data_IF_186083132187
#
_entry.id   IF_186083132187
#
_cell.length_a   1.000
_cell.length_b   1.000
_cell.length_c   1.000
_cell.angle_alpha   90.00
_cell.angle_beta   90.00
_cell.angle_gamma   90.00
#
_symmetry.space_group_name_H-M   'P 1'
#
loop_
_entity.id
_entity.type
_entity.pdbx_description
1 polymer ?
#
# COMPACT_ATOMS: atom_id res chain seq x y z
N UNK A 1 16.73 -50.14 7.24
CA UNK A 1 16.61 -49.63 5.83
C UNK A 1 16.05 -48.18 5.86
N UNK A 2 16.92 -47.47 6.13
CA UNK A 2 16.35 -45.31 6.40
C UNK A 2 15.85 -45.39 5.13
N UNK A 3 14.98 -44.22 5.27
CA UNK A 3 15.14 -43.14 4.72
C UNK A 3 13.81 -42.15 5.53
N UNK A 4 14.82 -41.17 6.29
CA UNK A 4 13.96 -39.87 6.47
C UNK A 4 12.92 -39.19 5.30
N UNK A 5 11.44 -39.02 5.50
CA UNK A 5 10.48 -38.62 5.12
C UNK A 5 10.30 -37.33 5.98
N UNK A 6 11.35 -36.38 5.78
CA UNK A 6 11.03 -34.76 6.18
C UNK A 6 10.67 -34.20 5.27
N UNK A 7 9.82 -34.33 4.25
CA UNK A 7 9.79 -32.78 3.18
C UNK A 7 9.35 -31.77 3.63
N UNK A 8 10.48 -30.99 4.45
CA UNK A 8 11.22 -29.14 4.79
C UNK A 8 10.40 -28.92 3.25
N UNK A 9 9.38 -28.29 3.69
CA UNK A 9 8.68 -27.03 2.67
C UNK A 9 9.64 -25.89 3.06
N UNK A 10 10.29 -26.21 1.55
CA UNK A 10 10.99 -24.72 1.36
C UNK A 10 10.06 -23.45 1.48
N UNK A 11 9.61 -22.47 2.50
CA UNK A 11 9.34 -21.34 2.17
C UNK A 11 10.45 -20.78 1.54
N UNK A 12 10.33 -20.51 0.10
CA UNK A 12 10.66 -19.46 -0.63
C UNK A 12 10.53 -18.22 -0.25
N UNK A 13 11.01 -17.59 0.92
CA UNK A 13 10.87 -16.09 1.26
C UNK A 13 11.48 -15.91 -0.46
N UNK A 14 10.72 -15.83 -1.44
CA UNK A 14 11.02 -14.84 -2.53
C UNK A 14 10.54 -13.03 -2.27
N UNK A 15 12.13 -12.69 -1.47
CA UNK A 15 12.10 -11.49 -1.65
C UNK A 15 12.09 -10.82 -2.61
N UNK A 16 10.73 -9.95 -3.14
CA UNK A 16 11.00 -9.47 -4.49
C UNK A 16 11.76 -8.20 -4.63
N UNK A 17 12.70 -8.06 -5.48
CA UNK A 17 13.33 -7.26 -5.50
C UNK A 17 12.78 -6.05 -6.09
N UNK A 18 11.82 -5.35 -5.75
CA UNK A 18 11.35 -4.29 -6.50
C UNK A 18 12.32 -3.62 -6.61
N UNK A 19 12.25 -3.24 -8.54
CA UNK A 19 13.32 -2.24 -8.96
C UNK A 19 12.27 -0.90 -9.05
N UNK A 20 12.84 0.08 -8.56
CA UNK A 20 12.26 1.53 -9.10
C UNK A 20 13.17 1.63 -10.44
N UNK A 21 12.58 1.46 -11.94
CA UNK A 21 12.86 2.01 -13.16
C UNK A 21 13.23 3.81 -13.19
N UNK A 22 14.42 4.30 -13.25
CA UNK A 22 15.01 5.38 -13.14
C UNK A 22 13.77 6.11 -14.34
N UNK A 23 13.45 6.96 -14.16
CA UNK A 23 12.19 7.83 -14.82
C UNK A 23 13.27 9.39 -15.16
N UNK A 24 13.35 10.25 -16.14
CA UNK A 24 14.27 11.18 -15.78
C UNK A 24 14.13 12.24 -14.90
N UNK A 25 13.29 12.10 -14.22
CA UNK A 25 13.04 12.77 -12.66
C UNK A 25 13.09 11.50 -11.80
N UNK A 26 14.09 11.60 -10.73
CA UNK A 26 14.85 10.50 -9.45
C UNK A 26 13.42 10.65 -9.06
N UNK A 27 12.32 11.31 -8.47
CA UNK A 27 10.74 11.96 -7.66
C UNK A 27 9.96 10.97 -8.14
N UNK A 28 10.02 10.63 -9.46
CA UNK A 28 8.64 10.17 -10.37
C UNK A 28 8.95 8.92 -10.58
N UNK A 29 8.15 7.66 -10.14
CA UNK A 29 8.19 6.43 -11.10
C UNK A 29 6.90 5.88 -10.64
N UNK A 30 6.92 4.54 -11.23
CA UNK A 30 6.27 3.94 -12.12
C UNK A 30 6.72 2.35 -10.94
N UNK A 31 5.24 2.00 -10.20
CA UNK A 31 5.88 0.68 -9.47
C UNK A 31 5.49 -0.77 -10.49
N UNK A 32 6.70 -1.47 -9.80
CA UNK A 32 7.04 -2.56 -10.63
C UNK A 32 7.20 -3.77 -9.80
N UNK A 33 6.56 -4.78 -9.75
CA UNK A 33 6.52 -6.09 -8.90
C UNK A 33 6.82 -7.61 -9.99
N UNK A 34 7.96 -8.50 -9.75
CA UNK A 34 8.24 -9.61 -10.73
C UNK A 34 8.14 -9.21 -12.29
N UNK A 35 8.58 -7.98 -12.22
CA UNK A 35 8.74 -7.68 -13.93
C UNK A 35 7.43 -7.09 -14.49
N UNK A 36 6.44 -7.08 -13.69
CA UNK A 36 5.28 -6.58 -13.82
C UNK A 36 4.85 -5.22 -13.60
N UNK A 37 4.30 -4.12 -14.30
CA UNK A 37 3.53 -2.82 -13.43
C UNK A 37 2.45 -3.46 -12.83
N UNK A 38 2.24 -2.49 -12.01
CA UNK A 38 1.39 -2.33 -10.93
C UNK A 38 0.51 -1.44 -11.81
N UNK A 39 -1.02 -1.71 -11.98
CA UNK A 39 -2.05 -0.46 -12.42
C UNK A 39 -2.91 -0.70 -11.49
N UNK A 40 -3.99 0.88 -12.42
CA UNK A 40 -5.08 0.96 -11.93
C UNK A 40 -6.17 0.37 -12.61
N UNK A 41 -7.36 0.33 -12.08
CA UNK A 41 -8.83 0.10 -13.03
C UNK A 41 -8.71 0.39 -13.98
N UNK A 42 -8.50 1.32 -15.08
CA UNK A 42 -8.81 1.66 -16.45
C UNK A 42 -7.27 0.83 -17.21
N UNK A 43 -6.07 0.76 -16.09
CA UNK A 43 -4.73 -0.12 -16.66
C UNK A 43 -3.95 0.98 -17.06
N UNK A 44 -3.75 2.28 -16.31
CA UNK A 44 -2.56 2.90 -16.21
C UNK A 44 -1.64 2.55 -15.04
N UNK A 45 -0.25 2.31 -15.69
CA UNK A 45 0.77 2.09 -14.39
C UNK A 45 0.22 3.09 -13.23
N UNK A 46 0.88 2.85 -12.53
CA UNK A 46 0.24 3.39 -10.61
C UNK A 46 1.76 4.13 -10.84
N UNK A 47 1.78 5.73 -10.67
CA UNK A 47 2.74 6.76 -10.70
C UNK A 47 2.61 7.27 -9.57
N UNK A 48 3.99 7.08 -8.92
CA UNK A 48 4.15 8.02 -7.41
C UNK A 48 5.33 9.38 -8.38
N UNK A 49 5.05 10.40 -7.40
CA UNK A 49 5.02 11.73 -7.52
C UNK A 49 5.78 12.21 -6.03
N UNK A 50 7.19 11.78 -5.42
CA UNK A 50 7.47 12.02 -4.42
C UNK A 50 7.65 13.55 -4.49
N UNK A 51 7.79 14.75 -3.54
CA UNK A 51 7.80 15.51 -3.22
C UNK A 51 9.42 16.03 -2.46
N UNK A 52 10.66 16.34 -2.93
CA UNK A 52 11.64 16.09 -2.42
C UNK A 52 11.62 17.40 -1.13
N UNK A 53 11.17 18.00 -1.07
CA UNK A 53 10.75 18.87 0.03
C UNK A 53 9.24 18.52 0.76
N UNK A 54 8.86 17.49 0.46
CA UNK A 54 8.08 16.89 1.93
C UNK A 54 8.75 16.40 2.98
N UNK A 55 8.47 16.20 4.14
CA UNK A 55 8.50 15.83 5.66
C UNK A 55 7.58 14.89 6.23
N UNK A 56 8.25 14.31 7.15
CA UNK A 56 7.15 13.30 7.76
C UNK A 56 6.42 14.97 8.70
N UNK A 57 5.21 14.23 8.49
CA UNK A 57 3.98 15.37 9.11
C UNK A 57 3.86 14.94 10.98
N UNK A 58 3.19 15.67 11.83
CA UNK A 58 2.73 15.27 13.11
C UNK A 58 1.32 13.91 12.58
N UNK A 59 1.25 13.48 13.74
CA UNK A 59 -0.14 12.60 13.55
C UNK A 59 -1.46 13.82 13.66
N UNK A 60 -1.23 15.04 14.31
CA UNK A 60 -2.19 16.39 13.58
C UNK A 60 -2.43 16.93 12.68
N UNK A 61 -1.09 17.23 11.88
CA UNK A 61 -1.21 17.58 10.51
C UNK A 61 -1.61 16.53 9.46
N UNK A 62 -1.07 15.05 10.01
CA UNK A 62 -1.89 14.12 8.70
C UNK A 62 -3.13 13.88 9.05
N UNK A 63 -3.97 13.82 10.02
CA UNK A 63 -5.29 13.66 10.11
C UNK A 63 -6.18 14.88 9.78
N UNK A 64 -5.08 16.52 10.00
CA UNK A 64 -5.63 17.34 9.09
C UNK A 64 -6.09 17.15 8.01
N UNK A 65 -4.93 16.66 7.14
CA UNK A 65 -4.77 16.50 6.03
C UNK A 65 -5.57 15.65 5.37
N UNK A 66 -6.01 14.69 6.02
CA UNK A 66 -7.13 13.33 5.37
C UNK A 66 -8.34 13.89 5.04
N UNK A 67 -8.82 14.30 6.58
CA UNK A 67 -10.28 15.16 6.13
C UNK A 67 -9.94 16.15 5.39
N UNK A 68 -9.48 16.76 4.51
CA UNK A 68 -9.73 17.50 3.35
C UNK A 68 -9.11 17.25 1.93
N UNK A 69 -8.77 15.77 2.00
CA UNK A 69 -8.58 15.20 1.06
C UNK A 69 -10.00 14.29 0.54
N UNK A 70 -9.82 14.44 -0.96
CA UNK A 70 -11.44 14.20 -0.66
C UNK A 70 -11.33 12.35 -2.01
N UNK A 71 -9.75 11.69 -1.62
CA UNK A 71 -9.80 10.90 -2.18
C UNK A 71 -10.37 9.60 -1.86
N UNK A 72 -11.13 9.16 -0.88
CA UNK A 72 -12.27 8.89 -0.23
C UNK A 72 -13.57 9.19 -0.44
N UNK A 73 -14.14 9.99 -1.22
CA UNK A 73 -15.27 10.47 -1.44
C UNK A 73 -15.27 10.01 -2.65
N UNK A 74 -14.25 9.38 -3.84
CA UNK A 74 -14.51 8.59 -4.87
C UNK A 74 -15.41 7.17 -4.29
N UNK A 75 -15.99 6.53 -5.61
CA UNK A 75 -17.06 5.13 -5.66
C UNK A 75 -15.43 4.30 -5.86
N UNK A 76 -15.63 3.44 -5.31
CA UNK A 76 -14.90 2.11 -5.60
C UNK A 76 -15.43 1.69 -6.52
N UNK A 77 -14.83 1.46 -8.00
CA UNK A 77 -15.56 0.75 -8.80
C UNK A 77 -14.53 -0.02 -9.28
N UNK A 78 -14.65 -1.31 -9.79
CA UNK A 78 -13.45 -2.04 -10.36
C UNK A 78 -12.94 -1.70 -11.60
N UNK A 79 -13.82 -1.18 -12.78
CA UNK A 79 -13.92 -0.69 -13.78
C UNK A 79 -13.17 0.76 -14.13
N UNK A 80 -12.79 1.62 -12.75
CA UNK A 80 -12.40 2.88 -12.84
C UNK A 80 -12.02 3.54 -11.56
N UNK A 81 -12.06 3.02 -10.86
CA UNK A 81 -10.83 3.04 -9.62
C UNK A 81 -11.19 2.25 -7.94
N UNK A 82 -9.47 1.65 -8.28
CA UNK A 82 -9.93 0.50 -7.24
C UNK A 82 -8.90 0.82 -6.72
N UNK A 83 -8.20 -0.12 -5.43
CA UNK A 83 -7.68 -0.08 -4.47
C UNK A 83 -5.70 1.17 -4.38
N UNK A 84 -5.36 0.60 -5.54
CA UNK A 84 -4.28 0.88 -6.15
C UNK A 84 -4.24 2.50 -7.00
N UNK A 85 -5.34 3.15 -7.46
CA UNK A 85 -5.98 4.38 -7.88
C UNK A 85 -5.84 5.16 -6.58
N UNK A 86 -6.85 4.56 -5.50
CA UNK A 86 -6.63 5.16 -4.46
C UNK A 86 -5.48 5.97 -3.35
N UNK A 87 -4.61 4.79 -3.73
CA UNK A 87 -3.26 4.69 -3.13
C UNK A 87 -2.34 5.40 -4.07
N UNK A 88 -2.63 5.67 -5.17
CA UNK A 88 -1.71 6.49 -5.96
C UNK A 88 -2.23 8.18 -5.76
N UNK A 89 -3.73 8.65 -5.77
CA UNK A 89 -3.89 9.63 -5.66
C UNK A 89 -3.91 9.62 -4.11
N UNK A 90 -3.88 9.38 -2.99
CA UNK A 90 -3.55 10.06 -1.95
C UNK A 90 -2.13 10.29 -1.35
N UNK A 91 -1.40 9.23 -1.99
CA UNK A 91 0.20 9.60 -1.89
C UNK A 91 0.57 10.82 -2.68
N UNK A 92 0.37 10.89 -3.90
CA UNK A 92 0.12 12.29 -4.67
C UNK A 92 -0.28 13.13 -4.15
N UNK A 93 -1.42 13.69 -3.31
CA UNK A 93 -2.18 14.53 -2.93
C UNK A 93 -1.19 14.86 -1.92
N UNK A 94 -0.75 14.33 -1.13
CA UNK A 94 -0.13 14.14 0.12
C UNK A 94 1.68 15.04 0.57
N UNK A 95 1.80 14.29 -1.24
CA UNK A 95 3.37 14.38 -1.38
C UNK A 95 3.20 16.58 -1.95
N UNK A 96 2.33 16.75 -3.11
CA UNK A 96 2.29 17.76 -3.29
C UNK A 96 1.64 18.56 -1.94
N UNK A 97 1.68 17.92 -0.95
CA UNK A 97 0.49 18.79 0.42
C UNK A 97 1.84 19.13 1.28
N UNK A 98 3.34 18.51 1.02
CA UNK A 98 4.56 18.64 1.69
C UNK A 98 4.38 17.54 2.57
N UNK A 99 3.48 16.84 2.76
CA UNK A 99 3.34 15.41 3.79
C UNK A 99 4.38 13.72 2.97
N UNK A 100 5.49 13.98 3.61
CA UNK A 100 5.90 12.92 3.06
C UNK A 100 4.86 11.27 3.15
N UNK A 101 4.90 10.66 2.33
CA UNK A 101 4.19 9.88 1.97
C UNK A 101 4.48 8.09 1.25
N UNK A 102 4.39 6.92 1.19
CA UNK A 102 4.79 5.51 1.04
C UNK A 102 2.87 4.86 0.58
N UNK A 103 3.48 4.05 0.15
CA UNK A 103 2.33 3.11 -0.36
C UNK A 103 3.20 1.74 -0.20
N UNK A 104 1.93 0.99 0.34
CA UNK A 104 1.79 -0.23 0.57
C UNK A 104 1.46 -1.17 -0.45
N UNK A 105 2.21 -2.29 -0.69
CA UNK A 105 1.42 -3.36 -1.51
C UNK A 105 1.31 -5.00 -0.67
N UNK A 106 0.68 -5.63 -1.14
CA UNK A 106 -0.04 -6.76 -0.08
C UNK A 106 -0.72 -7.72 -1.50
N UNK A 107 0.45 -9.16 -1.64
CA UNK A 107 -0.47 -10.23 -1.85
C UNK A 107 -1.11 -10.94 -1.12
N UNK A 108 -2.19 -11.97 -1.31
CA UNK A 108 -2.60 -12.79 -0.52
C UNK A 108 -2.14 -14.56 -1.26
N UNK A 109 -2.23 -15.26 -0.54
CA UNK A 109 -2.16 -16.82 -0.41
C UNK A 109 -2.67 -17.41 -1.22
N UNK A 110 -4.33 -17.17 -1.33
CA UNK A 110 -5.09 -17.83 -1.90
C UNK A 110 -6.45 -16.69 -3.07
N UNK A 111 -5.70 -15.31 -3.49
CA UNK A 111 -5.90 -14.44 -4.22
C UNK A 111 -5.53 -14.01 -4.70
N UNK A 112 -5.07 -13.59 -6.42
CA UNK A 112 -4.54 -13.06 -7.46
C UNK A 112 -4.96 -11.65 -7.05
N UNK A 113 -5.82 -10.77 -6.49
CA UNK A 113 -6.13 -9.61 -6.48
C UNK A 113 -5.49 -9.02 -5.18
N UNK A 114 -4.48 -8.50 -5.49
CA UNK A 114 -3.82 -8.08 -3.88
C UNK A 114 -4.31 -6.85 -3.68
N UNK A 115 -3.67 -5.99 -2.72
CA UNK A 115 -3.89 -4.66 -1.79
C UNK A 115 -3.20 -3.80 -1.81
N UNK A 116 -3.59 -2.60 -1.96
CA UNK A 116 -2.56 -1.42 -1.47
C UNK A 116 -3.66 -0.16 -0.71
N UNK A 117 -2.34 0.39 -0.18
CA UNK A 117 -2.74 1.45 0.90
C UNK A 117 -1.73 2.63 1.01
N UNK A 118 -1.92 3.23 1.71
CA UNK A 118 -0.40 4.18 2.11
C UNK A 118 -0.19 3.95 3.05
N UNK A 119 1.32 4.52 3.62
CA UNK A 119 2.06 4.39 5.06
C UNK A 119 2.41 6.49 5.18
N UNK A 120 2.23 5.98 6.44
CA UNK A 120 3.14 7.69 6.79
C UNK A 120 3.66 7.62 7.91
N UNK A 121 5.30 8.24 7.82
CA UNK A 121 5.98 7.92 9.01
C UNK A 121 5.31 9.48 9.68
N UNK A 122 4.88 9.23 10.93
CA UNK A 122 4.85 10.69 12.16
C UNK A 122 5.84 11.10 12.86
N UNK A 123 5.61 12.39 13.06
CA UNK A 123 7.24 12.80 14.27
C UNK A 123 6.65 11.77 15.71
N UNK A 124 5.46 12.24 16.13
CA UNK A 124 4.96 11.85 17.41
C UNK A 124 4.28 10.70 17.41
N UNK A 125 3.76 9.58 16.67
CA UNK A 125 3.19 8.16 16.89
C UNK A 125 3.44 7.44 15.92
N UNK A 126 4.82 7.73 15.39
CA UNK A 126 5.29 6.43 14.08
C UNK A 126 4.43 6.53 12.95
N UNK A 127 4.62 5.04 12.98
CA UNK A 127 4.33 4.52 10.95
C UNK A 127 2.35 4.50 11.43
N UNK A 128 1.93 5.30 10.77
CA UNK A 128 0.07 5.37 10.66
C UNK A 128 -0.13 4.73 8.87
N UNK A 129 -0.72 3.23 8.86
CA UNK A 129 -1.57 3.34 7.80
C UNK A 129 -2.88 3.53 7.57
N UNK A 130 -2.93 4.08 6.39
CA UNK A 130 -4.36 4.35 5.71
C UNK A 130 -4.82 3.48 4.67
N UNK A 131 -6.01 3.40 5.00
CA UNK A 131 -6.58 2.48 3.65
C UNK A 131 -8.15 3.16 3.22
N UNK A 132 -8.05 3.80 1.99
CA UNK A 132 -9.04 4.45 1.79
C UNK A 132 -9.58 4.03 1.11
N UNK A 133 -9.68 2.74 0.93
CA UNK A 133 -11.03 1.72 -0.34
C UNK A 133 -12.08 1.62 0.47
N UNK A 134 -13.18 2.28 -0.90
CA UNK A 134 -14.64 1.59 -0.60
C UNK A 134 -15.35 2.94 0.39
N UNK A 135 -14.91 4.35 0.45
CA UNK A 135 -15.58 5.02 1.47
C UNK A 135 -15.48 5.82 2.73
N UNK A 136 -14.27 5.44 3.77
CA UNK A 136 -14.01 4.74 4.52
C UNK A 136 -12.47 5.30 4.72
N UNK A 137 -11.80 6.28 5.75
CA UNK A 137 -10.73 6.32 6.03
C UNK A 137 -10.40 5.16 7.19
N UNK A 138 -9.81 4.75 6.72
CA UNK A 138 -9.71 3.33 7.98
C UNK A 138 -8.35 3.08 8.16
N UNK A 139 -7.84 3.14 9.61
CA UNK A 139 -6.71 3.03 10.13
C UNK A 139 -6.33 1.55 10.31
N UNK A 140 -5.34 0.86 9.57
CA UNK A 140 -4.89 -0.40 10.10
C UNK A 140 -3.93 -0.66 10.99
N UNK A 141 -4.21 -1.09 11.92
CA UNK A 141 -3.62 -1.33 13.74
C UNK A 141 -2.31 -2.46 13.48
N UNK A 142 -3.18 -3.75 12.31
CA UNK A 142 -1.36 -4.19 12.08
C UNK A 142 -1.88 -5.28 11.11
N UNK A 143 -0.49 -5.76 10.40
CA UNK A 143 -1.03 -6.80 9.12
C UNK A 143 0.80 -7.53 9.34
N UNK A 144 0.63 -8.47 8.93
CA UNK A 144 1.84 -9.45 8.50
C UNK A 144 1.81 -10.27 7.46
N UNK A 145 2.87 -10.81 6.94
CA UNK A 145 2.77 -12.25 6.16
C UNK A 145 2.41 -13.39 7.20
N UNK A 146 1.10 -14.05 6.64
CA UNK A 146 0.94 -15.10 7.23
C UNK A 146 -0.58 -15.00 8.18
N UNK A 147 -0.79 -14.10 8.57
CA UNK A 147 -1.95 -12.95 9.14
C UNK A 147 -2.90 -12.08 8.60
N UNK A 148 -4.12 -11.80 8.97
CA UNK A 148 -4.93 -10.77 8.11
C UNK A 148 -4.67 -9.42 8.46
N UNK A 149 -5.12 -8.59 7.48
CA UNK A 149 -5.30 -7.58 8.02
C UNK A 149 -6.10 -7.03 9.18
N UNK A 150 -5.97 -6.17 10.40
CA UNK A 150 -6.48 -5.83 11.57
C UNK A 150 -6.98 -4.43 11.17
N UNK A 151 -7.52 -3.99 10.96
CA UNK A 151 -8.15 -2.42 11.10
C UNK A 151 -8.85 -1.86 12.83
N UNK A 152 -8.56 -0.56 13.20
CA UNK A 152 -8.64 -0.30 13.98
C UNK A 152 -10.49 -0.06 14.40
N UNK A 153 -10.96 -0.93 15.44
CA UNK A 153 -12.11 -0.94 16.05
C UNK A 153 -13.83 -0.67 15.11
N UNK A 154 -13.61 0.29 14.70
CA UNK A 154 -15.01 0.83 13.74
C UNK A 154 -14.97 0.30 12.67
N UNK A 155 -14.38 0.15 11.75
CA UNK A 155 -15.00 -0.43 10.67
C UNK A 155 -14.33 -1.43 9.79
N UNK A 156 -15.34 -2.19 8.79
CA UNK A 156 -15.83 -3.72 8.37
C UNK A 156 -14.29 -4.45 8.34
N UNK A 157 -15.40 -5.74 8.30
CA UNK A 157 -14.44 -6.69 8.83
C UNK A 157 -13.19 -6.92 7.41
N UNK A 158 -11.89 -7.10 7.63
CA UNK A 158 -11.08 -7.58 6.47
C UNK A 158 -11.49 -8.45 5.50
N UNK A 159 -10.60 -8.58 4.21
CA UNK A 159 -10.99 -9.69 3.28
C UNK A 159 -10.25 -10.64 4.33
N UNK A 160 -10.88 -11.96 4.44
CA UNK A 160 -10.66 -13.55 4.68
C UNK A 160 -9.32 -13.65 4.43
N UNK A 161 -8.40 -13.46 3.78
CA UNK A 161 -6.95 -13.20 3.10
C UNK A 161 -6.26 -12.94 3.76
N UNK A 162 -4.94 -14.10 3.85
CA UNK A 162 -3.68 -14.73 4.55
C UNK A 162 -3.04 -14.04 3.95
N UNK A 163 -1.85 -13.03 4.14
CA UNK A 163 -0.98 -12.20 3.33
C UNK A 163 0.19 -13.10 2.92
N UNK A 164 0.15 -13.59 1.63
CA UNK A 164 1.90 -13.75 1.23
C UNK A 164 2.85 -13.20 1.49
N UNK A 165 2.95 -11.84 1.09
CA UNK A 165 3.97 -11.19 0.76
C UNK A 165 3.88 -9.22 1.38
N UNK A 166 4.92 -8.37 1.31
CA UNK A 166 4.46 -7.03 1.46
C UNK A 166 5.64 -6.25 1.01
N UNK A 167 4.95 -5.46 0.01
CA UNK A 167 6.27 -4.08 -0.44
C UNK A 167 5.84 -3.00 -0.09
N UNK A 168 6.91 -1.95 0.20
CA UNK A 168 6.94 -0.54 0.71
C UNK A 168 7.65 -0.07 -0.55
N UNK A 169 7.02 1.11 -0.86
CA UNK A 169 7.71 2.25 -1.61
C UNK A 169 6.87 3.85 -0.92
N UNK A 170 8.37 4.54 -1.43
CA UNK A 170 8.71 5.77 -0.35
C UNK A 170 9.17 6.82 -1.84
#
# INVERSE_FOLDING_TARGET
>A
MDINDTTLFWIAIIIGASYAIITDNPNEYDIQEDDAYLVGADGHNIHLINNPNATDASYSELMNFLKYDKTNEIPYDINTFVCSDYSELLHNNAEKSGIKAGVVSIGFIDNQDGHMFNIFNTIDNGYIFIDEAGGYDSTIKSFSVGNKIVYDENMYVSDDNIISDIDFYW
#
